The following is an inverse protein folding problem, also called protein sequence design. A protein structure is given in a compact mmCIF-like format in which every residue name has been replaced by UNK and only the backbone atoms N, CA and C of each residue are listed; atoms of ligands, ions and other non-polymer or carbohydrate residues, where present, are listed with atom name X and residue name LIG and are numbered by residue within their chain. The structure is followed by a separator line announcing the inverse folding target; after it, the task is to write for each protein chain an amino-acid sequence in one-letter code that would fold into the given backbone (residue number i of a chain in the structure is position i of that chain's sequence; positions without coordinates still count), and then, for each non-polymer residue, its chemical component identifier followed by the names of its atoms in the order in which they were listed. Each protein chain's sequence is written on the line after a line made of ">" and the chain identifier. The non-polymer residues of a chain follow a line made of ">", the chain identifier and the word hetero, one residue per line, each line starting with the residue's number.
data_IF_732275150572
#
_entry.id   IF_732275150572
#
_cell.length_a   1.000
_cell.length_b   1.000
_cell.length_c   1.000
_cell.angle_alpha   90.00
_cell.angle_beta   90.00
_cell.angle_gamma   90.00
#
_symmetry.space_group_name_H-M   'P 1'
#
loop_
_entity.id
_entity.type
_entity.pdbx_description
1 polymer ?
#
# COMPACT_ATOMS: atom_id res chain seq x y z
N UNK A 1 1.67 2.86 4.14
CA UNK A 1 1.65 1.63 4.06
C UNK A 1 1.48 1.18 5.92
N UNK A 2 0.90 2.56 6.36
CA UNK A 2 0.60 2.04 7.96
C UNK A 2 -1.08 1.85 7.70
N UNK A 3 -1.43 1.74 6.72
CA UNK A 3 -2.84 1.00 6.13
C UNK A 3 -2.97 -0.66 6.50
N UNK A 4 -4.15 -1.10 6.29
CA UNK A 4 -4.62 -2.15 6.76
C UNK A 4 -4.07 -3.47 5.48
N UNK A 5 -3.98 -4.30 5.36
CA UNK A 5 -3.27 -5.52 4.78
C UNK A 5 -4.84 -5.59 3.40
N UNK A 6 -5.87 -4.95 3.75
CA UNK A 6 -6.90 -5.52 2.87
C UNK A 6 -6.67 -4.59 1.83
N UNK A 7 -6.10 -3.11 1.86
CA UNK A 7 -5.72 -1.85 1.09
C UNK A 7 -5.12 -1.98 -0.07
N UNK A 8 -3.67 -3.09 -0.10
CA UNK A 8 -3.07 -3.27 -0.96
C UNK A 8 -3.86 -4.55 -1.49
N UNK A 9 -4.80 -5.03 -1.69
CA UNK A 9 -5.29 -6.01 -2.25
C UNK A 9 -6.27 -5.43 -3.27
N UNK A 10 -7.08 -4.09 -2.90
CA UNK A 10 -8.32 -3.22 -2.89
C UNK A 10 -7.40 -2.15 -4.18
N UNK A 11 -6.09 -2.36 -3.85
CA UNK A 11 -5.37 -1.23 -5.31
C UNK A 11 -5.90 -1.71 -6.40
N UNK A 12 -6.19 -2.97 -6.82
CA UNK A 12 -6.59 -3.60 -7.98
C UNK A 12 -7.70 -3.62 -8.41
N UNK A 13 -8.61 -3.66 -7.71
CA UNK A 13 -9.79 -3.23 -7.94
C UNK A 13 -10.67 -1.82 -7.96
N UNK A 14 -9.46 -1.19 -7.27
CA UNK A 14 -9.28 0.27 -7.65
C UNK A 14 -8.87 0.69 -9.06
N UNK A 15 -8.00 0.27 -9.60
CA UNK A 15 -7.67 -0.04 -10.62
C UNK A 15 -8.80 -0.29 -11.84
N UNK A 16 -9.31 -1.38 -11.93
CA UNK A 16 -10.22 -1.41 -12.10
C UNK A 16 -11.35 -0.87 -12.55
N UNK A 17 -12.10 -0.35 -11.55
CA UNK A 17 -13.27 0.33 -11.36
C UNK A 17 -13.06 1.91 -12.07
N UNK A 18 -11.65 2.17 -12.04
CA UNK A 18 -11.00 3.53 -12.22
C UNK A 18 -10.64 3.33 -13.98
N UNK A 19 -10.31 2.21 -14.51
CA UNK A 19 -10.06 2.30 -15.99
C UNK A 19 -8.44 2.66 -15.99
N UNK A 20 -7.82 2.22 -14.85
CA UNK A 20 -6.41 2.78 -14.37
C UNK A 20 -5.33 1.82 -15.41
N UNK A 21 -4.88 2.11 -16.33
CA UNK A 21 -4.15 1.16 -17.45
C UNK A 21 -3.10 0.50 -16.62
N UNK A 22 -2.18 1.13 -15.77
CA UNK A 22 -1.09 1.11 -15.35
C UNK A 22 -0.82 1.38 -13.69
N UNK A 23 -0.21 0.50 -13.03
CA UNK A 23 0.54 1.28 -11.67
C UNK A 23 1.78 1.08 -11.37
N UNK A 24 2.57 1.78 -10.91
CA UNK A 24 3.79 2.17 -10.56
C UNK A 24 3.97 2.61 -9.20
N UNK A 25 4.37 1.43 -8.82
CA UNK A 25 5.21 1.38 -7.09
C UNK A 25 6.29 1.43 -7.05
N UNK A 26 6.80 2.74 -6.39
CA UNK A 26 8.07 2.65 -5.55
C UNK A 26 8.68 2.42 -4.56
N UNK A 27 9.02 1.64 -4.19
CA UNK A 27 9.86 0.30 -5.25
C UNK A 27 9.69 -0.47 -4.34
N UNK A 28 10.44 -1.97 -4.69
CA UNK A 28 10.68 -3.24 -4.17
C UNK A 28 11.33 -3.85 -3.27
N UNK A 29 12.24 -3.21 -3.17
CA UNK A 29 13.68 -3.69 -2.65
C UNK A 29 14.27 -2.55 -2.06
N UNK A 30 13.56 -1.44 -1.40
CA UNK A 30 13.93 -0.30 -0.86
C UNK A 30 14.37 -0.52 0.90
N UNK A 31 15.78 -0.62 1.09
CA UNK A 31 16.00 -1.30 2.40
C UNK A 31 16.80 0.23 2.96
N UNK A 32 16.77 1.04 2.53
CA UNK A 32 17.42 2.68 3.41
C UNK A 32 16.63 3.16 4.33
N UNK A 33 16.96 4.24 4.75
CA UNK A 33 16.09 4.96 5.57
C UNK A 33 15.67 6.16 4.52
N UNK A 34 14.92 7.38 4.99
CA UNK A 34 14.76 8.28 4.47
C UNK A 34 15.76 9.09 3.28
N UNK A 35 16.07 8.79 2.11
CA UNK A 35 16.84 9.13 1.00
C UNK A 35 18.18 8.88 1.47
N UNK A 36 18.10 7.92 2.25
CA UNK A 36 19.42 6.78 2.13
C UNK A 36 20.63 7.42 3.10
N UNK A 37 20.64 8.45 4.38
CA UNK A 37 20.92 9.41 4.57
C UNK A 37 21.60 8.70 5.88
N UNK A 38 21.09 7.94 6.56
CA UNK A 38 21.62 7.02 7.07
C UNK A 38 21.97 5.65 7.05
N UNK A 39 21.95 5.20 5.54
CA UNK A 39 22.18 3.83 5.46
C UNK A 39 21.02 2.93 5.63
N UNK A 40 21.45 1.27 5.45
CA UNK A 40 20.25 0.57 5.48
C UNK A 40 19.46 0.23 7.15
N UNK A 41 18.54 0.14 6.70
CA UNK A 41 17.65 -0.37 8.07
C UNK A 41 17.57 -1.48 8.26
N UNK A 42 17.38 -1.94 9.12
CA UNK A 42 17.62 -3.36 10.00
C UNK A 42 15.68 -3.85 9.76
N UNK A 43 15.58 -4.18 8.09
CA UNK A 43 14.22 -4.57 7.85
C UNK A 43 13.81 -5.67 8.91
N UNK A 44 14.28 -6.77 9.24
CA UNK A 44 14.24 -7.88 9.71
C UNK A 44 13.56 -7.38 11.50
N UNK A 45 14.25 -6.37 11.99
CA UNK A 45 13.97 -5.50 13.32
C UNK A 45 12.63 -4.68 12.99
N UNK A 46 12.64 -3.93 12.08
CA UNK A 46 12.26 -2.51 12.15
C UNK A 46 12.24 -2.02 10.67
N UNK A 47 10.84 -2.62 10.22
CA UNK A 47 11.30 -1.63 8.33
C UNK A 47 10.36 -0.18 8.51
N UNK A 48 10.90 0.32 9.01
CA UNK A 48 11.01 1.91 8.91
C UNK A 48 11.55 2.63 7.81
N UNK A 49 11.54 2.24 6.74
CA UNK A 49 12.29 2.77 5.27
C UNK A 49 11.29 4.18 5.04
N UNK A 50 12.50 5.09 4.64
CA UNK A 50 11.96 6.35 3.89
C UNK A 50 11.69 7.07 5.63
N UNK A 51 11.62 6.92 6.51
CA UNK A 51 11.68 7.84 7.71
C UNK A 51 13.00 8.82 8.09
N UNK A 52 12.29 9.93 8.32
CA UNK A 52 13.35 11.09 8.13
C UNK A 52 12.80 11.84 8.33
N UNK A 53 13.63 13.38 9.16
CA UNK A 53 12.99 14.61 8.98
C UNK A 53 12.03 15.34 7.94
N UNK A 54 10.91 16.44 8.34
CA UNK A 54 10.05 16.67 7.66
C UNK A 54 10.14 18.12 7.76
N UNK A 55 9.57 18.92 7.10
CA UNK A 55 8.69 20.44 7.59
C UNK A 55 7.51 19.88 8.28
N UNK A 56 7.83 21.04 9.31
CA UNK A 56 6.83 20.44 10.50
C UNK A 56 5.39 21.61 10.59
N UNK A 57 4.37 21.16 10.31
CA UNK A 57 3.06 22.04 10.73
C UNK A 57 2.27 21.46 11.56
N UNK A 58 2.67 22.01 12.69
CA UNK A 58 1.50 21.86 14.05
C UNK A 58 0.31 21.63 14.03
N UNK A 59 -0.09 23.04 13.05
CA UNK A 59 -1.61 22.93 12.86
C UNK A 59 -2.03 21.96 12.22
N UNK A 60 -1.83 21.13 11.35
CA UNK A 60 -2.21 19.52 11.10
C UNK A 60 -2.05 18.41 11.60
N UNK A 61 -0.91 18.64 13.26
CA UNK A 61 -0.36 17.43 13.82
C UNK A 61 0.55 17.13 13.37
N UNK A 62 1.20 17.60 12.73
CA UNK A 62 2.55 17.29 12.25
C UNK A 62 4.00 16.83 12.94
N UNK A 63 4.73 16.03 13.31
CA UNK A 63 5.96 16.06 14.09
C UNK A 63 6.94 15.92 13.72
N UNK A 64 6.91 16.90 12.67
CA UNK A 64 8.27 16.82 11.88
C UNK A 64 8.91 15.77 11.85
N UNK A 65 8.33 14.78 11.57
CA UNK A 65 9.29 13.53 11.14
C UNK A 65 7.91 12.53 10.14
N UNK A 66 8.98 12.00 9.28
CA UNK A 66 8.11 10.76 8.19
C UNK A 66 8.16 9.63 8.85
N UNK A 67 7.45 8.83 8.98
CA UNK A 67 7.54 7.41 9.68
C UNK A 67 6.98 6.97 8.04
N UNK A 68 7.48 5.69 7.61
CA UNK A 68 6.97 4.93 6.86
C UNK A 68 7.54 3.47 8.00
N UNK A 69 6.26 2.61 7.77
CA UNK A 69 6.50 1.46 7.83
C UNK A 69 6.57 0.28 6.44
N UNK A 70 7.63 -0.06 5.71
CA UNK A 70 7.68 -1.05 4.76
C UNK A 70 7.35 -0.19 3.53
N UNK A 71 7.48 1.30 3.29
CA UNK A 71 7.13 1.44 2.29
C UNK A 71 8.36 1.40 1.22
N UNK A 72 8.50 0.60 0.35
CA UNK A 72 9.23 0.63 -0.72
C UNK A 72 9.84 -0.89 -0.93
N UNK A 73 9.13 -1.70 0.68
CA UNK A 73 9.80 -3.01 0.32
C UNK A 73 8.81 -4.37 0.36
N UNK A 74 8.36 -4.66 -0.86
CA UNK A 74 7.48 -5.81 -1.50
C UNK A 74 8.26 -7.06 -1.20
N UNK A 75 9.39 -6.90 -1.08
CA UNK A 75 10.42 -8.11 -0.63
C UNK A 75 11.59 -7.98 0.20
N UNK A 76 12.02 -8.90 1.23
CA UNK A 76 12.85 -8.92 1.95
C UNK A 76 13.89 -9.76 1.62
N UNK A 77 15.45 -9.39 1.97
CA UNK A 77 16.26 -10.30 1.69
C UNK A 77 16.21 -11.69 2.60
N UNK A 78 16.61 -12.72 1.91
CA UNK A 78 16.97 -14.06 2.83
C UNK A 78 18.26 -14.06 3.70
N UNK A 79 18.73 -13.55 2.98
CA UNK A 79 20.57 -13.46 3.22
C UNK A 79 21.03 -12.03 3.13
N UNK A 80 21.32 -10.96 4.15
CA UNK A 80 21.82 -9.54 4.14
C UNK A 80 23.00 -9.83 4.95
N UNK A 81 23.47 -8.93 4.01
CA UNK A 81 25.02 -8.71 4.33
C UNK A 81 25.45 -7.41 5.45
N UNK A 82 24.68 -6.61 5.66
CA UNK A 82 24.60 -5.42 6.72
C UNK A 82 23.93 -5.97 7.82
N UNK A 83 23.22 -6.99 7.90
CA UNK A 83 22.53 -7.34 9.20
C UNK A 83 22.69 -9.42 9.15
N UNK A 84 23.90 -9.73 9.00
CA UNK A 84 23.90 -11.31 8.64
C UNK A 84 23.04 -12.36 9.97
N UNK A 85 23.44 -11.43 11.39
CA UNK A 85 22.78 -12.55 12.07
C UNK A 85 20.96 -11.94 12.15
N UNK A 86 20.52 -11.11 11.54
CA UNK A 86 18.99 -11.43 11.79
C UNK A 86 18.40 -12.11 10.62
N UNK A 87 19.34 -12.18 9.50
CA UNK A 87 18.67 -13.00 8.21
C UNK A 87 18.36 -14.50 8.38
N UNK A 88 17.82 -14.71 7.81
CA UNK A 88 16.72 -16.20 7.46
C UNK A 88 17.89 -16.97 6.69
N UNK A 89 18.95 -16.78 6.23
CA UNK A 89 20.17 -17.33 5.49
C UNK A 89 19.92 -18.01 4.97
N UNK A 90 18.63 -17.67 3.75
CA UNK A 90 17.88 -18.06 2.76
C UNK A 90 18.13 -17.73 1.46
N UNK A 91 18.23 -18.39 0.70
CA UNK A 91 19.08 -17.87 -1.02
C UNK A 91 17.89 -17.47 -1.42
N UNK A 92 18.06 -15.73 -1.89
CA UNK A 92 17.18 -15.59 -2.86
C UNK A 92 15.93 -14.60 -2.06
N UNK A 93 15.55 -13.73 -2.52
CA UNK A 93 14.06 -12.77 -1.84
C UNK A 93 13.28 -13.53 -1.11
N UNK A 94 12.45 -12.79 -0.03
CA UNK A 94 11.37 -13.82 0.78
C UNK A 94 10.20 -12.38 0.48
N UNK A 95 9.27 -12.53 -0.65
CA UNK A 95 7.76 -12.10 -0.58
C UNK A 95 7.34 -11.35 1.04
N UNK A 96 6.99 -9.98 0.89
CA UNK A 96 6.23 -9.97 1.85
C UNK A 96 5.19 -10.35 2.12
N UNK A 97 4.03 -9.96 2.85
CA UNK A 97 2.26 -9.95 2.86
C UNK A 97 1.83 -9.14 2.00
N UNK A 98 2.79 -7.73 2.43
CA UNK A 98 2.18 -6.77 1.09
C UNK A 98 2.04 -6.64 -0.21
N UNK A 99 3.01 -8.03 -0.81
CA UNK A 99 3.25 -8.17 -1.93
C UNK A 99 1.86 -9.04 -2.50
N UNK A 100 2.07 -9.80 -1.01
CA UNK A 100 0.84 -11.29 -1.53
C UNK A 100 -0.69 -10.59 -1.59
N UNK A 101 -0.41 -9.69 -0.72
CA UNK A 101 -2.16 -9.10 -0.84
C UNK A 101 -2.64 -8.60 -2.21
N UNK A 102 -1.60 -7.77 -2.65
CA UNK A 102 -1.34 -7.21 -4.05
C UNK A 102 -1.53 -8.29 -5.07
N UNK A 103 -0.60 -9.00 -4.89
CA UNK A 103 -0.83 -10.09 -6.26
C UNK A 103 -2.52 -10.98 -5.46
N UNK A 104 -3.00 -11.02 -4.84
CA UNK A 104 -4.56 -11.55 -4.63
C UNK A 104 -5.12 -10.44 -5.16
N UNK A 105 -5.29 -9.35 -4.90
CA UNK A 105 -6.14 -8.45 -6.07
C UNK A 105 -6.30 -8.56 -7.48
N UNK A 106 -5.24 -8.45 -7.86
CA UNK A 106 -4.50 -8.66 -8.94
C UNK A 106 -5.24 -10.02 -9.74
N UNK A 107 -5.19 -11.06 -9.14
CA UNK A 107 -6.25 -12.08 -8.80
C UNK A 107 -7.38 -12.09 -8.76
N UNK A 108 -8.37 -11.41 -7.88
CA UNK A 108 -9.29 -10.72 -8.11
C UNK A 108 -9.87 -10.23 -9.55
N UNK A 109 -8.84 -9.50 -9.55
CA UNK A 109 -9.01 -8.68 -11.16
C UNK A 109 -9.76 -9.46 -12.42
N UNK A 110 -9.15 -10.46 -12.06
CA UNK A 110 -9.16 -11.79 -13.49
C UNK A 110 -10.09 -12.63 -13.51
N UNK A 111 -10.73 -12.53 -12.31
CA UNK A 111 -11.96 -13.19 -12.11
C UNK A 111 -12.92 -12.15 -12.27
N UNK A 112 -13.13 -10.55 -12.06
CA UNK A 112 -13.97 -9.78 -12.06
C UNK A 112 -14.36 -9.55 -13.76
N UNK A 113 -13.12 -9.63 -14.41
CA UNK A 113 -12.70 -9.67 -16.04
C UNK A 113 -13.69 -10.53 -16.40
N UNK A 114 -13.69 -12.05 -15.89
CA UNK A 114 -14.12 -13.47 -16.35
C UNK A 114 -15.44 -12.91 -16.25
N UNK A 115 -15.82 -12.44 -15.14
CA UNK A 115 -17.42 -12.42 -14.84
C UNK A 115 -18.24 -11.49 -14.92
N UNK A 116 -17.66 -10.08 -15.20
CA UNK A 116 -18.02 -8.93 -16.68
C UNK A 116 -18.53 -9.63 -17.88
N UNK A 117 -17.75 -10.31 -18.24
CA UNK A 117 -17.83 -10.86 -19.82
C UNK A 117 -18.73 -11.65 -19.82
N UNK A 118 -19.38 -12.44 -18.81
CA UNK A 118 -20.57 -13.08 -18.83
C UNK A 118 -22.18 -11.99 -17.85
N UNK A 119 -21.71 -11.26 -17.41
CA UNK A 119 -22.51 -10.31 -16.88
C UNK A 119 -22.04 -9.23 -16.31
N UNK A 120 -21.56 -7.67 -17.26
CA UNK A 120 -21.68 -6.80 -16.95
C UNK A 120 -21.79 -5.81 -15.68
N UNK A 121 -23.41 -5.66 -16.00
CA UNK A 121 -24.24 -5.20 -14.95
C UNK A 121 -24.31 -5.61 -13.65
N UNK A 122 -24.40 -6.70 -13.54
CA UNK A 122 -24.13 -7.49 -12.03
C UNK A 122 -22.54 -7.49 -11.80
N UNK A 123 -21.61 -7.47 -12.01
CA UNK A 123 -20.24 -7.39 -11.64
C UNK A 123 -19.45 -5.55 -11.25
N UNK A 124 -20.33 -4.90 -12.23
CA UNK A 124 -20.11 -3.85 -11.61
C UNK A 124 -20.79 -3.40 -10.46
N UNK A 125 -22.14 -3.85 -10.28
CA UNK A 125 -22.63 -3.19 -8.94
C UNK A 125 -22.26 -4.12 -7.83
N UNK A 126 -21.15 -5.28 -8.04
CA UNK A 126 -20.53 -5.82 -6.91
C UNK A 126 -19.13 -4.69 -6.77
N UNK A 127 -18.26 -4.53 -8.10
CA UNK A 127 -17.50 -3.94 -7.64
C UNK A 127 -17.65 -2.43 -6.85
N UNK A 128 -18.35 -1.92 -7.24
CA UNK A 128 -19.42 -0.52 -6.28
C UNK A 128 -19.65 -0.70 -5.36
N UNK A 129 -20.16 -1.78 -4.73
CA UNK A 129 -20.00 -2.42 -3.48
C UNK A 129 -18.81 -2.43 -2.63
N UNK A 130 -18.01 -3.31 -3.26
CA UNK A 130 -16.64 -3.96 -2.88
C UNK A 130 -15.52 -2.38 -2.62
N UNK A 131 -15.51 -1.62 -3.48
CA UNK A 131 -15.05 -0.12 -3.38
C UNK A 131 -16.41 1.03 -3.73
N UNK A 132 -17.08 1.34 -2.98
CA UNK A 132 -17.69 2.47 -3.01
C UNK A 132 -17.00 4.14 -3.61
N UNK A 133 -16.02 3.99 -2.79
CA UNK A 133 -15.50 5.44 -3.11
C UNK A 133 -14.02 4.96 -3.46
N UNK A 134 -12.97 5.73 -4.54
CA UNK A 134 -11.54 5.87 -4.93
C UNK A 134 -11.14 6.69 -5.09
N UNK A 135 -9.81 7.07 -5.01
CA UNK A 135 -9.18 8.08 -5.43
C UNK A 135 -10.18 9.76 -5.16
N UNK A 136 -10.41 10.47 -6.28
CA UNK A 136 -10.71 11.69 -6.57
C UNK A 136 -12.13 11.53 -6.16
N UNK A 137 -13.24 10.64 -5.93
CA UNK A 137 -14.17 10.39 -4.96
C UNK A 137 -14.03 10.80 -4.18
N UNK A 138 -13.10 11.16 -3.00
CA UNK A 138 -13.25 11.75 -2.01
C UNK A 138 -12.99 13.36 -2.11
N UNK A 139 -13.13 13.48 -2.78
CA UNK A 139 -12.69 15.17 -3.33
C UNK A 139 -11.25 15.42 -3.29
N UNK A 140 -11.05 16.64 -3.28
CA UNK A 140 -9.47 16.86 -3.08
C UNK A 140 -9.43 17.57 -1.80
N UNK A 141 -8.15 17.50 -1.59
CA UNK A 141 -7.67 17.75 0.03
C UNK A 141 -7.45 19.43 -0.08
N UNK A 142 -8.41 20.21 0.80
CA UNK A 142 -7.86 21.40 1.17
C UNK A 142 -7.81 21.44 2.18
N UNK A 143 -6.48 21.65 1.93
CA UNK A 143 -5.70 21.96 3.13
C UNK A 143 -5.44 23.64 4.03
N UNK A 144 -5.82 24.30 2.79
CA UNK A 144 -6.19 25.83 3.43
C UNK A 144 -7.71 25.68 4.13
N UNK A 145 -8.04 24.87 3.89
CA UNK A 145 -9.74 24.82 4.63
C UNK A 145 -9.88 24.26 6.40
N UNK A 146 -9.55 24.78 6.93
CA UNK A 146 -9.58 24.26 8.64
C UNK A 146 -10.76 23.40 9.07
N UNK A 147 -11.51 23.33 8.66
CA UNK A 147 -13.26 22.28 8.71
C UNK A 147 -12.54 21.06 7.84
N UNK A 148 -11.72 20.97 7.01
CA UNK A 148 -11.23 19.47 6.36
C UNK A 148 -10.88 18.94 7.03
N UNK A 149 -11.72 17.53 7.13
CA UNK A 149 -11.40 16.40 7.44
C UNK A 149 -10.95 15.23 6.39
N UNK A 150 -9.85 14.25 6.68
CA UNK A 150 -10.15 13.24 6.35
C UNK A 150 -10.98 12.02 6.14
N UNK A 151 -11.74 11.92 5.16
CA UNK A 151 -12.62 10.71 5.14
C UNK A 151 -12.14 9.49 5.20
N UNK A 152 -12.60 8.57 6.12
CA UNK A 152 -12.59 7.88 6.49
C UNK A 152 -12.42 6.35 5.32
N UNK A 153 -12.16 5.36 5.12
CA UNK A 153 -12.51 4.62 3.91
C UNK A 153 -13.26 3.96 3.36
N UNK A 154 -13.73 3.72 2.62
CA UNK A 154 -14.55 3.48 2.10
C UNK A 154 -15.43 1.61 1.93
N UNK A 155 -14.05 0.80 2.06
CA UNK A 155 -14.10 -0.63 1.68
C UNK A 155 -14.11 -1.14 2.85
N UNK A 156 -14.49 -2.21 3.18
CA UNK A 156 -13.95 -3.01 4.31
C UNK A 156 -12.54 -3.44 4.78
N UNK A 157 -12.36 -3.17 5.90
CA UNK A 157 -11.16 -3.78 6.14
C UNK A 157 -11.27 -5.11 6.89
N UNK A 158 -12.26 -5.90 6.91
CA UNK A 158 -12.70 -7.30 7.51
C UNK A 158 -12.39 -7.96 6.59
N UNK A 159 -11.18 -8.88 6.19
CA UNK A 159 -10.48 -10.04 5.18
C UNK A 159 -11.77 -10.91 4.85
N UNK A 160 -12.58 -11.26 5.46
CA UNK A 160 -13.41 -12.63 4.95
C UNK A 160 -14.68 -11.81 4.06
N UNK A 161 -14.63 -10.29 4.18
CA UNK A 161 -15.31 -9.90 3.17
C UNK A 161 -15.21 -9.59 1.58
N UNK A 162 -14.12 -10.15 1.38
CA UNK A 162 -12.78 -10.08 -0.06
C UNK A 162 -12.73 -11.23 -0.04
#
# INVERSE_FOLDING_TARGET
>A
TEDDGVALREIAWVQYKKSIDRWFFWESTYYNDYQGGRGQTNVFQNAATFSGPTSMNASLGETGWNHSNGDGVLFYPGTDTVFPAESYGIQGPIASLRLKHWRRGIQDVDYISMAAAVNPVATQAIVNKMVPKALWDYGVANLADPTWVRTDISWSIDPNVW
#
